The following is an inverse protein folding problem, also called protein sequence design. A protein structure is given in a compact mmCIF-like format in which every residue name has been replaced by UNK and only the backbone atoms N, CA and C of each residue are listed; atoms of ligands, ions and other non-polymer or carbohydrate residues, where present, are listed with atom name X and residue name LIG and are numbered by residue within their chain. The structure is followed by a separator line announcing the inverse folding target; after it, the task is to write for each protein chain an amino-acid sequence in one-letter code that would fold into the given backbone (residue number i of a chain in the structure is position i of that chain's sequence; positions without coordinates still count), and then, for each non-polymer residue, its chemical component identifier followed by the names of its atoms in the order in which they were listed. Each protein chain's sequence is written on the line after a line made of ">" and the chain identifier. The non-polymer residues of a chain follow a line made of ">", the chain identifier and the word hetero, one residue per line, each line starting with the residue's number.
data_IF_018539935223
#
_entry.id   IF_018539935223
#
_cell.length_a   1.000
_cell.length_b   1.000
_cell.length_c   1.000
_cell.angle_alpha   90.00
_cell.angle_beta   90.00
_cell.angle_gamma   90.00
#
_symmetry.space_group_name_H-M   'P 1'
#
loop_
_entity.id
_entity.type
_entity.pdbx_description
1 polymer ?
#
# COMPACT_ATOMS: atom_id res chain seq x y z
N UNK A 1 4.63 -14.49 1.42
CA UNK A 1 5.69 -14.33 2.54
C UNK A 1 6.08 -13.47 2.67
N UNK A 2 5.90 -12.55 4.30
CA UNK A 2 5.79 -11.21 4.17
C UNK A 2 7.62 -10.84 4.82
N UNK A 3 7.89 -9.56 4.57
CA UNK A 3 9.65 -8.93 4.74
C UNK A 3 9.28 -8.49 6.43
N UNK A 4 10.40 -8.19 6.80
CA UNK A 4 10.32 -7.40 8.14
C UNK A 4 9.69 -6.19 8.13
N UNK A 5 9.16 -5.07 7.34
CA UNK A 5 8.58 -3.79 7.10
C UNK A 5 7.60 -3.92 6.32
N UNK A 6 7.19 -4.97 5.20
CA UNK A 6 6.11 -5.11 4.88
C UNK A 6 5.25 -6.46 4.78
N UNK A 7 4.36 -6.12 5.80
CA UNK A 7 3.11 -7.33 6.21
C UNK A 7 2.41 -7.36 5.04
N UNK A 8 2.62 -7.74 3.59
CA UNK A 8 2.18 -7.89 1.99
C UNK A 8 2.53 -9.58 1.93
N UNK A 9 1.44 -10.10 1.11
CA UNK A 9 1.84 -11.28 0.63
C UNK A 9 1.83 -11.26 -0.78
N UNK A 10 2.47 -12.19 -1.59
CA UNK A 10 2.69 -12.46 -3.25
C UNK A 10 1.52 -12.07 -3.66
N UNK A 11 1.75 -10.85 -4.57
CA UNK A 11 0.15 -10.78 -5.60
C UNK A 11 -0.80 -9.24 -4.75
N UNK A 12 -0.56 -9.28 -3.34
CA UNK A 12 -0.81 -7.66 -2.70
C UNK A 12 -0.81 -6.49 -3.26
N UNK A 13 0.82 -6.20 -4.36
CA UNK A 13 0.80 -5.46 -5.13
C UNK A 13 0.88 -5.55 -6.49
N UNK A 14 0.36 -4.53 -6.91
CA UNK A 14 0.30 -4.72 -8.99
C UNK A 14 1.94 -4.48 -9.16
N UNK A 15 2.11 -4.47 -10.09
CA UNK A 15 3.07 -4.17 -11.09
C UNK A 15 3.46 -2.65 -11.41
N UNK A 16 2.40 -2.03 -11.49
CA UNK A 16 3.36 -0.42 -11.16
C UNK A 16 2.65 0.04 -9.66
N UNK A 17 3.90 0.39 -8.84
CA UNK A 17 3.34 1.12 -7.51
C UNK A 17 3.66 2.59 -7.85
N UNK A 18 2.80 3.08 -6.99
CA UNK A 18 3.44 4.88 -6.60
C UNK A 18 3.64 4.59 -4.88
N UNK A 19 5.24 4.92 -5.13
CA UNK A 19 5.65 5.75 -3.75
C UNK A 19 5.36 6.55 -2.95
N UNK A 20 4.80 7.62 -2.67
CA UNK A 20 4.69 8.45 -1.38
C UNK A 20 5.58 7.93 -0.27
N UNK A 21 5.90 9.46 0.02
CA UNK A 21 6.80 9.16 1.32
C UNK A 21 6.42 9.46 2.87
N UNK A 22 4.83 9.78 2.61
CA UNK A 22 3.60 9.96 3.88
C UNK A 22 2.58 9.35 3.57
N UNK A 23 2.77 8.10 4.62
CA UNK A 23 1.72 7.35 4.44
C UNK A 23 0.12 7.70 4.45
N UNK A 24 -0.37 9.09 4.96
CA UNK A 24 -1.53 9.47 5.42
C UNK A 24 -1.55 10.12 3.46
N UNK A 25 -0.81 10.47 2.88
CA UNK A 25 -0.89 10.98 1.32
C UNK A 25 -0.64 9.25 0.66
N UNK A 26 -0.30 8.30 0.99
CA UNK A 26 -0.73 7.04 0.21
C UNK A 26 -2.31 6.60 0.39
N UNK A 27 -2.88 6.68 1.69
CA UNK A 27 -4.06 6.75 1.97
C UNK A 27 -5.07 7.20 1.41
N UNK A 28 -4.58 8.67 1.14
CA UNK A 28 -5.38 9.65 0.22
C UNK A 28 -5.49 9.31 -1.07
N UNK A 29 -4.19 8.96 -1.74
CA UNK A 29 -4.39 8.79 -3.40
C UNK A 29 -5.64 7.76 -3.45
N UNK A 30 -5.32 6.93 -2.85
CA UNK A 30 -6.01 5.15 -2.47
C UNK A 30 -7.54 5.36 -3.09
N UNK A 31 -7.78 6.34 -1.50
CA UNK A 31 -9.61 6.64 -1.54
C UNK A 31 -9.97 7.57 -2.74
N UNK A 32 -9.11 8.34 -3.11
CA UNK A 32 -9.93 9.63 -4.11
C UNK A 32 -9.40 8.51 -5.54
N UNK A 33 -8.59 7.81 -5.78
CA UNK A 33 -8.12 7.93 -7.05
C UNK A 33 -8.34 6.64 -7.67
N UNK A 34 -8.76 5.58 -6.75
CA UNK A 34 -8.58 4.36 -7.23
C UNK A 34 -10.01 3.63 -7.24
N UNK A 35 -10.22 2.57 -7.33
CA UNK A 35 -11.03 1.61 -7.05
C UNK A 35 -11.26 0.34 -6.36
N UNK A 36 -12.08 -0.46 -5.79
CA UNK A 36 -11.68 -1.76 -4.89
C UNK A 36 -10.47 -1.72 -4.18
N UNK A 37 -9.94 -0.92 -3.27
CA UNK A 37 -8.49 -0.38 -2.57
C UNK A 37 -8.83 -1.23 -1.61
N UNK A 38 -7.53 -1.86 -1.29
CA UNK A 38 -7.22 -2.68 0.27
C UNK A 38 -5.85 -2.19 0.83
N UNK A 39 -5.84 -2.05 2.13
CA UNK A 39 -5.19 -1.56 3.23
C UNK A 39 -4.31 -3.07 3.06
N UNK A 40 -2.80 -3.22 2.40
CA UNK A 40 -2.11 -4.17 3.01
C UNK A 40 -0.88 -4.42 3.49
N UNK A 41 -0.81 -3.12 3.71
CA UNK A 41 0.52 -2.79 5.26
C UNK A 41 0.38 -1.65 5.92
N UNK A 42 0.36 -1.95 7.37
CA UNK A 42 0.31 -0.73 8.28
C UNK A 42 1.97 -0.86 9.25
N UNK A 43 2.60 -1.43 8.95
CA UNK A 43 4.02 -1.83 9.89
C UNK A 43 4.87 -0.39 10.09
N UNK A 44 4.44 0.43 9.10
CA UNK A 44 5.30 1.60 9.50
C UNK A 44 4.56 3.25 8.85
N UNK A 45 3.12 3.19 9.52
CA UNK A 45 2.21 4.01 9.63
C UNK A 45 2.89 5.51 10.43
#
# INVERSE_FOLDING_TARGET
>A
MSTPHIAAEVGDFAETVLLPGDPLRARFVAETFLNDVRCVNEVRN
#
